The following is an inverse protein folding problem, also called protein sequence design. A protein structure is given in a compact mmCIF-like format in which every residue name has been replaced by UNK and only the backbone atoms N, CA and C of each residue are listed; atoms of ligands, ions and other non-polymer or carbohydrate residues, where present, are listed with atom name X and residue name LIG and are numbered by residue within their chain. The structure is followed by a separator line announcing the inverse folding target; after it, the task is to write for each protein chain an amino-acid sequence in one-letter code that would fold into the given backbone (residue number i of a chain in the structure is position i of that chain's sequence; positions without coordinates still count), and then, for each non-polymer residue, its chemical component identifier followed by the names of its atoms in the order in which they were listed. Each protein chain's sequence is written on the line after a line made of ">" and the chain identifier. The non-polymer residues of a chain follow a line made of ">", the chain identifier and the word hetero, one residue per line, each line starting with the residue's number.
data_IF_916587670076
#
_entry.id   IF_916587670076
#
_cell.length_a   1.000
_cell.length_b   1.000
_cell.length_c   1.000
_cell.angle_alpha   90.00
_cell.angle_beta   90.00
_cell.angle_gamma   90.00
#
_symmetry.space_group_name_H-M   'P 1'
#
loop_
_entity.id
_entity.type
_entity.pdbx_description
1 polymer ?
#
# COMPACT_ATOMS: atom_id res chain seq x y z
N UNK A 1 8.03 -42.97 -19.86
CA UNK A 1 7.26 -42.24 -20.20
C UNK A 1 7.19 -41.03 -19.76
N UNK A 2 6.89 -39.66 -20.20
CA UNK A 2 7.43 -38.44 -19.60
C UNK A 2 5.68 -38.02 -19.30
N UNK A 3 5.41 -37.39 -17.76
CA UNK A 3 4.53 -37.38 -17.08
C UNK A 3 3.79 -36.00 -17.91
N UNK A 4 2.21 -36.12 -18.52
CA UNK A 4 1.79 -35.02 -19.14
C UNK A 4 2.28 -33.72 -18.31
N UNK A 5 2.20 -32.52 -18.86
CA UNK A 5 2.92 -31.00 -18.32
C UNK A 5 1.08 -30.65 -17.66
N UNK A 6 0.91 -30.05 -16.63
CA UNK A 6 0.19 -29.61 -16.05
C UNK A 6 -0.38 -28.01 -16.76
N UNK A 7 -1.14 -27.74 -17.16
CA UNK A 7 -1.97 -27.08 -18.26
C UNK A 7 -1.06 -25.67 -17.65
N UNK A 8 -0.69 -24.41 -17.82
CA UNK A 8 -0.47 -23.87 -17.58
C UNK A 8 -1.90 -22.74 -17.45
N UNK A 9 -2.11 -22.41 -16.21
CA UNK A 9 -3.36 -21.62 -15.67
C UNK A 9 -3.25 -20.52 -16.04
N UNK A 10 -4.26 -19.91 -17.11
CA UNK A 10 -4.21 -18.79 -17.56
C UNK A 10 -4.34 -17.69 -16.47
N UNK A 11 -4.43 -16.33 -17.04
CA UNK A 11 -4.61 -15.49 -15.51
C UNK A 11 -6.14 -15.09 -15.93
N UNK A 12 -6.75 -15.87 -15.20
CA UNK A 12 -8.31 -16.05 -14.54
C UNK A 12 -8.19 -14.37 -14.33
N UNK A 13 -10.05 -13.98 -15.15
CA UNK A 13 -10.04 -12.85 -14.45
C UNK A 13 -9.93 -12.02 -13.00
N UNK A 14 -9.01 -11.46 -12.94
CA UNK A 14 -9.55 -11.38 -11.44
C UNK A 14 -10.77 -10.32 -10.87
N UNK A 15 -11.82 -11.14 -10.20
CA UNK A 15 -12.70 -10.49 -9.62
C UNK A 15 -11.74 -9.32 -8.97
N UNK A 16 -12.22 -8.21 -9.04
CA UNK A 16 -12.21 -7.34 -7.95
C UNK A 16 -12.86 -7.40 -7.04
N UNK A 17 -11.93 -7.36 -5.93
CA UNK A 17 -12.76 -7.83 -4.72
C UNK A 17 -13.02 -6.68 -3.87
N UNK A 18 -13.90 -6.79 -2.84
CA UNK A 18 -13.97 -5.66 -1.81
C UNK A 18 -12.90 -5.86 -0.64
N UNK A 19 -12.18 -4.82 -0.06
CA UNK A 19 -11.20 -5.58 1.19
C UNK A 19 -12.22 -4.68 2.63
N UNK A 20 -12.92 -5.28 3.56
CA UNK A 20 -13.72 -4.60 4.43
C UNK A 20 -13.10 -6.07 5.18
N UNK A 21 -13.00 -4.42 6.63
CA UNK A 21 -13.35 -4.81 7.88
C UNK A 21 -14.16 -4.86 8.88
N UNK A 22 -14.37 -5.48 9.62
CA UNK A 22 -15.48 -6.19 10.22
C UNK A 22 -15.14 -5.88 12.04
N UNK A 23 -15.24 -5.05 12.51
CA UNK A 23 -15.59 -4.69 14.13
C UNK A 23 -13.93 -5.33 14.32
N UNK A 24 -13.29 -4.70 13.64
CA UNK A 24 -11.43 -4.75 14.08
C UNK A 24 -11.44 -4.06 15.43
N UNK A 25 -10.55 -4.88 15.87
CA UNK A 25 -9.62 -3.94 17.42
C UNK A 25 -8.47 -4.46 17.23
N UNK A 26 -7.33 -3.62 18.09
CA UNK A 26 -6.33 -3.71 18.49
C UNK A 26 -5.94 -3.68 19.86
N UNK A 27 -5.13 -4.60 20.53
CA UNK A 27 -4.74 -4.04 21.99
C UNK A 27 -3.27 -4.84 21.89
N UNK A 28 -2.40 -3.71 22.60
CA UNK A 28 -0.93 -4.10 22.86
C UNK A 28 -0.64 -3.70 23.98
N UNK A 29 -0.01 -4.50 25.10
CA UNK A 29 -0.15 -4.68 26.44
C UNK A 29 -0.90 -3.91 27.50
N UNK A 30 -1.87 -4.31 26.76
CA UNK A 30 -3.46 -3.73 27.55
C UNK A 30 -4.23 -2.34 27.10
N UNK A 31 -3.25 -1.57 26.16
CA UNK A 31 -3.73 -0.64 25.82
C UNK A 31 -4.61 -0.53 24.29
N UNK A 32 -5.73 -0.06 24.15
CA UNK A 32 -6.77 -0.39 22.64
C UNK A 32 -6.03 0.64 21.92
N UNK A 33 -5.45 0.06 20.80
CA UNK A 33 -4.67 0.96 19.60
C UNK A 33 -6.13 1.18 18.43
N UNK A 34 -6.67 -0.01 18.06
CA UNK A 34 -7.70 0.05 17.27
C UNK A 34 -9.04 -0.50 18.16
N UNK A 35 -10.32 0.17 18.16
CA UNK A 35 -11.66 -0.15 18.75
C UNK A 35 -12.83 -0.23 17.59
N UNK A 36 -12.90 -1.33 17.13
CA UNK A 36 -14.69 -1.41 16.43
C UNK A 36 -14.37 -0.99 15.34
N UNK A 37 -13.42 -0.71 14.03
CA UNK A 37 -13.10 -0.58 13.00
C UNK A 37 -13.92 -1.29 12.15
N UNK A 38 -15.03 -0.60 11.34
CA UNK A 38 -15.84 -0.92 10.38
C UNK A 38 -15.33 0.46 8.84
N UNK A 39 -14.90 -0.61 8.05
CA UNK A 39 -14.29 0.16 6.81
C UNK A 39 -14.17 -0.47 5.47
N UNK A 40 -14.96 -0.15 4.40
CA UNK A 40 -14.83 -1.21 3.34
C UNK A 40 -13.83 -0.19 1.65
N UNK A 41 -12.57 -1.14 1.66
CA UNK A 41 -12.44 -0.12 0.34
C UNK A 41 -12.70 -1.21 -1.05
N UNK A 42 -13.00 0.05 -2.03
CA UNK A 42 -13.63 -0.64 -2.92
C UNK A 42 -12.67 -0.94 -4.04
N UNK A 43 -12.55 -1.73 -5.03
CA UNK A 43 -11.48 -1.89 -5.33
C UNK A 43 -11.18 -1.06 -6.86
N UNK A 44 -10.11 -1.08 -7.55
CA UNK A 44 -9.79 -0.41 -8.47
C UNK A 44 -9.52 1.56 -8.16
N UNK A 45 -10.18 1.80 -6.29
CA UNK A 45 -9.62 3.27 -6.33
C UNK A 45 -8.72 3.23 -5.29
N UNK A 46 -8.44 4.76 -5.15
CA UNK A 46 -7.63 5.02 -3.97
C UNK A 46 -8.56 5.76 -3.25
N UNK A 47 -8.12 4.84 -1.71
CA UNK A 47 -8.37 5.31 -0.47
C UNK A 47 -7.44 5.72 0.52
N UNK A 48 -7.62 7.12 1.08
CA UNK A 48 -6.43 7.65 2.19
C UNK A 48 -7.22 7.59 3.48
N UNK A 49 -6.50 7.52 4.09
CA UNK A 49 -6.52 6.87 5.44
C UNK A 49 -5.62 7.95 6.41
N UNK A 50 -6.56 8.83 6.79
CA UNK A 50 -6.04 10.30 7.75
C UNK A 50 -6.36 9.97 9.19
N UNK A 51 -5.76 10.80 9.73
CA UNK A 51 -5.21 10.87 11.57
C UNK A 51 -4.44 11.80 12.31
N UNK A 52 -4.70 11.94 13.30
CA UNK A 52 -3.78 12.24 14.25
C UNK A 52 -2.76 11.57 14.58
N UNK A 53 -1.48 11.89 15.09
CA UNK A 53 -0.50 10.84 15.25
C UNK A 53 -1.01 10.15 16.50
N UNK A 54 -1.12 8.58 16.68
CA UNK A 54 -1.49 7.47 17.74
C UNK A 54 -2.86 7.69 17.51
N UNK A 55 -3.31 7.45 16.06
CA UNK A 55 -4.84 7.10 15.93
C UNK A 55 -5.08 6.03 15.25
N UNK A 56 -4.11 5.04 15.06
CA UNK A 56 -3.78 3.81 14.78
C UNK A 56 -4.03 3.29 13.10
N UNK A 57 -3.38 4.41 12.72
CA UNK A 57 -3.68 4.44 11.43
C UNK A 57 -2.47 3.59 10.56
N UNK A 58 -1.17 3.39 11.14
CA UNK A 58 0.05 2.34 10.66
C UNK A 58 -0.45 0.81 11.26
N UNK A 59 -1.11 0.40 12.57
CA UNK A 59 -1.61 -0.38 13.07
C UNK A 59 -2.53 -0.57 11.82
N UNK A 60 -3.17 -0.16 11.53
CA UNK A 60 -4.71 -0.27 10.56
C UNK A 60 -4.04 -1.58 9.33
N UNK A 61 -2.95 -0.60 8.90
CA UNK A 61 -1.99 -0.55 7.44
C UNK A 61 -1.28 -2.05 7.77
N UNK A 62 -0.80 -2.50 9.22
CA UNK A 62 0.02 -3.83 9.51
C UNK A 62 -1.35 -4.49 9.77
N UNK A 63 -2.63 -4.58 9.63
CA UNK A 63 -3.44 -5.79 9.92
C UNK A 63 -3.72 -5.75 8.11
N UNK A 64 -4.16 -4.80 7.57
CA UNK A 64 -4.39 -4.89 6.04
C UNK A 64 -3.65 -5.62 5.71
N UNK A 65 -1.90 -5.30 5.28
CA UNK A 65 -0.71 -6.14 5.07
C UNK A 65 -0.66 -7.73 5.67
N UNK A 66 -1.56 -7.70 6.62
CA UNK A 66 -1.21 -9.14 7.46
C UNK A 66 -0.06 -9.35 8.42
N UNK A 67 1.11 -8.28 8.35
CA UNK A 67 1.65 -8.21 9.41
C UNK A 67 1.38 -8.18 10.80
N UNK A 68 0.48 -7.49 11.35
CA UNK A 68 -0.45 -7.50 12.58
C UNK A 68 -1.83 -8.46 12.63
N UNK A 69 -1.43 -9.04 12.96
CA UNK A 69 -3.07 -10.12 14.13
C UNK A 69 -3.58 -9.10 14.52
N UNK A 70 -5.24 -8.79 13.82
CA UNK A 70 -6.34 -8.44 14.96
C UNK A 70 -6.41 -8.77 16.26
N UNK A 71 -7.09 -8.18 17.30
CA UNK A 71 -7.38 -8.80 18.27
C UNK A 71 -8.41 -8.93 18.37
N UNK A 72 -9.20 -8.65 17.77
CA UNK A 72 -11.22 -8.87 17.40
C UNK A 72 -11.50 -8.38 16.38
N UNK A 73 -12.72 -9.07 15.67
CA UNK A 73 -13.12 -8.53 14.17
C UNK A 73 -12.12 -9.02 13.29
N UNK A 74 -12.25 -9.09 11.86
CA UNK A 74 -11.89 -9.49 10.80
C UNK A 74 -11.70 -8.98 9.96
N UNK A 75 -10.44 -8.91 9.18
CA UNK A 75 -10.33 -8.78 7.54
C UNK A 75 -10.47 -9.49 6.67
N UNK A 76 -11.70 -8.85 5.31
CA UNK A 76 -11.62 -10.01 4.62
C UNK A 76 -11.44 -9.19 3.21
N UNK A 77 -11.18 -9.89 2.10
CA UNK A 77 -10.53 -9.69 0.86
C UNK A 77 -11.28 -10.81 -0.14
N UNK A 78 -12.98 -9.68 -0.72
CA UNK A 78 -13.69 -10.85 -1.58
C UNK A 78 -13.95 -12.22 -0.33
N UNK A 79 -14.15 -12.91 -0.83
CA UNK A 79 -14.33 -14.53 0.17
C UNK A 79 -13.50 -14.87 1.09
N UNK A 80 -12.20 -14.17 1.29
CA UNK A 80 -10.86 -14.33 1.82
C UNK A 80 -10.56 -13.93 2.95
N UNK A 81 -10.39 -14.53 4.32
CA UNK A 81 -10.47 -14.31 5.41
C UNK A 81 -8.68 -13.78 5.50
N UNK A 82 -8.36 -12.34 5.85
CA UNK A 82 -7.09 -12.12 5.70
C UNK A 82 -6.69 -12.61 7.00
N UNK A 83 -5.00 -13.11 7.24
CA UNK A 83 -4.73 -13.24 8.08
C UNK A 83 -3.11 -13.72 7.65
N UNK A 84 -2.25 -14.13 8.69
CA UNK A 84 -0.50 -14.32 8.56
C UNK A 84 -0.38 -15.47 7.26
N UNK A 85 -1.38 -16.45 7.55
CA UNK A 85 -1.21 -17.39 6.50
C UNK A 85 -2.19 -17.51 5.30
N UNK A 86 -2.67 -16.29 4.51
CA UNK A 86 -3.87 -16.29 3.62
C UNK A 86 -2.50 -16.02 2.27
N UNK A 87 -3.10 -17.03 1.27
CA UNK A 87 -2.69 -16.88 -0.18
C UNK A 87 -2.66 -15.35 -0.26
N UNK A 88 -3.58 -14.56 0.09
CA UNK A 88 -3.77 -13.22 -0.47
C UNK A 88 -3.07 -12.46 -0.28
N UNK A 89 -1.87 -12.82 0.41
CA UNK A 89 -0.21 -11.81 0.91
C UNK A 89 0.17 -11.90 -0.59
N UNK A 90 0.24 -12.41 -1.12
CA UNK A 90 0.67 -12.69 -2.37
C UNK A 90 0.50 -11.94 -3.62
N UNK A 91 -0.59 -11.19 -3.48
CA UNK A 91 -1.23 -10.28 -3.86
C UNK A 91 -1.21 -8.31 -3.36
N UNK A 92 -0.35 -9.10 -2.15
CA UNK A 92 -0.38 -7.52 -0.89
C UNK A 92 0.74 -6.81 -1.70
N UNK A 93 0.96 -5.46 -2.12
CA UNK A 93 2.48 -4.49 -2.70
C UNK A 93 2.33 -3.51 -1.22
N UNK A 94 3.24 -3.57 -0.19
CA UNK A 94 3.35 -2.81 0.56
C UNK A 94 5.17 -1.92 0.36
N UNK A 95 4.12 -0.73 0.58
CA UNK A 95 5.66 0.24 0.88
C UNK A 95 5.35 0.78 2.95
N UNK A 96 6.65 0.49 3.47
CA UNK A 96 6.41 0.90 4.52
C UNK A 96 7.07 2.26 5.20
N UNK A 97 7.08 2.83 6.00
CA UNK A 97 7.28 3.87 6.83
C UNK A 97 9.17 3.59 6.29
N UNK A 98 9.58 2.65 7.21
CA UNK A 98 10.86 2.06 6.56
C UNK A 98 10.59 1.40 5.30
N UNK A 99 11.62 1.74 3.81
CA UNK A 99 11.52 1.36 2.35
C UNK A 99 12.05 -0.51 2.47
N UNK A 100 12.49 -0.94 3.90
CA UNK A 100 12.27 -2.24 3.48
C UNK A 100 13.68 -2.62 3.00
N UNK A 101 14.79 -1.63 2.33
CA UNK A 101 15.43 -1.77 1.45
C UNK A 101 16.87 -2.28 1.91
N UNK A 102 17.42 -3.26 0.95
CA UNK A 102 19.23 -3.91 1.36
C UNK A 102 19.62 -2.83 0.84
N UNK A 103 20.66 -2.39 2.16
CA UNK A 103 21.47 -0.77 1.78
C UNK A 103 22.95 -1.80 0.92
N UNK A 104 23.13 -2.50 0.63
CA UNK A 104 24.57 -3.26 0.25
C UNK A 104 24.32 -4.19 -0.71
N UNK A 105 22.75 -3.94 -1.28
CA UNK A 105 22.62 -4.61 -2.86
C UNK A 105 22.27 -3.20 -3.81
N UNK A 106 22.35 -3.68 -4.79
CA UNK A 106 22.16 -2.88 -5.55
C UNK A 106 20.75 -2.69 -5.87
N UNK A 107 20.27 -1.43 -6.75
CA UNK A 107 18.52 -1.49 -7.18
C UNK A 107 17.97 -2.95 -7.68
N UNK A 108 19.04 -2.88 -8.81
CA UNK A 108 18.46 -4.54 -9.32
C UNK A 108 18.51 -5.54 -9.04
N UNK A 109 19.35 -5.63 -7.61
CA UNK A 109 19.66 -6.90 -7.05
C UNK A 109 18.51 -6.77 -5.78
N UNK A 110 18.11 -5.60 -5.37
CA UNK A 110 16.70 -5.74 -4.11
C UNK A 110 15.43 -5.82 -5.03
N UNK A 111 15.52 -5.36 -6.09
CA UNK A 111 14.00 -6.07 -6.88
C UNK A 111 14.34 -7.21 -7.54
N UNK A 112 15.17 -7.85 -8.06
CA UNK A 112 15.57 -9.85 -8.18
C UNK A 112 15.99 -9.77 -6.84
N UNK A 113 15.84 -9.94 -5.91
CA UNK A 113 15.20 -10.68 -4.49
C UNK A 113 14.24 -10.78 -4.60
N UNK A 114 13.17 -9.64 -4.48
CA UNK A 114 11.52 -10.10 -3.95
C UNK A 114 11.38 -10.43 -4.87
N UNK A 115 11.58 -10.25 -5.95
CA UNK A 115 11.00 -11.18 -7.42
C UNK A 115 11.03 -12.35 -7.10
N UNK A 116 12.04 -13.41 -6.67
CA UNK A 116 12.49 -14.48 -6.09
C UNK A 116 11.73 -15.01 -5.12
N UNK A 117 11.78 -14.47 -3.85
CA UNK A 117 10.72 -14.11 -2.94
C UNK A 117 9.47 -14.57 -3.40
N UNK A 118 8.73 -13.84 -4.18
CA UNK A 118 7.47 -13.98 -4.57
C UNK A 118 7.35 -15.11 -5.74
N UNK A 119 8.55 -15.48 -5.94
CA UNK A 119 8.39 -16.59 -7.02
C UNK A 119 8.12 -16.24 -8.47
N UNK A 120 8.32 -15.11 -8.62
CA UNK A 120 8.32 -14.34 -10.08
C UNK A 120 9.14 -14.96 -10.85
N UNK A 121 8.70 -15.68 -12.17
CA UNK A 121 9.55 -16.56 -13.17
C UNK A 121 9.95 -14.73 -14.30
N UNK A 122 11.36 -15.06 -14.33
CA UNK A 122 11.58 -13.76 -14.76
C UNK A 122 11.90 -12.67 -14.06
N UNK A 123 12.07 -12.48 -12.94
CA UNK A 123 11.92 -10.96 -11.67
C UNK A 123 13.49 -10.43 -12.31
N UNK A 124 14.33 -10.69 -13.02
CA UNK A 124 15.55 -10.12 -13.47
C UNK A 124 15.51 -9.49 -14.58
N UNK A 125 14.69 -10.01 -15.25
CA UNK A 125 13.95 -9.22 -16.52
C UNK A 125 12.85 -7.97 -16.23
N UNK A 126 12.20 -8.44 -15.19
CA UNK A 126 11.38 -7.31 -15.05
C UNK A 126 12.11 -5.89 -14.46
N UNK A 127 13.27 -6.25 -13.41
CA UNK A 127 14.03 -5.50 -12.64
C UNK A 127 14.40 -3.81 -13.80
N UNK A 128 14.57 -4.16 -15.04
CA UNK A 128 15.10 -2.68 -15.16
C UNK A 128 14.25 -2.09 -15.79
N UNK A 129 12.77 -2.79 -16.70
CA UNK A 129 11.44 -1.65 -16.64
C UNK A 129 10.68 -0.93 -15.24
N UNK A 130 11.06 -1.20 -14.14
CA UNK A 130 10.32 -1.40 -13.02
C UNK A 130 11.19 -0.18 -12.63
N UNK A 131 12.62 -0.27 -12.57
CA UNK A 131 13.01 0.56 -11.99
C UNK A 131 12.93 1.95 -12.79
N UNK A 132 13.18 2.13 -14.07
CA UNK A 132 12.62 2.78 -15.38
C UNK A 132 11.87 3.59 -14.81
N UNK A 133 10.73 2.56 -14.76
CA UNK A 133 9.38 3.24 -14.34
C UNK A 133 9.33 3.84 -13.09
N UNK A 134 9.97 3.72 -12.11
CA UNK A 134 10.09 4.54 -10.73
C UNK A 134 11.16 5.50 -11.01
N UNK A 135 11.51 6.11 -12.18
CA UNK A 135 12.46 7.17 -12.11
C UNK A 135 14.35 6.44 -11.50
N UNK A 136 14.25 5.28 -11.45
CA UNK A 136 16.02 4.93 -11.54
C UNK A 136 16.57 4.75 -12.76
N UNK A 137 17.30 5.51 -13.06
CA UNK A 137 18.26 4.83 -14.57
C UNK A 137 19.14 4.39 -14.65
N UNK A 138 19.83 3.94 -15.39
CA UNK A 138 21.14 2.90 -15.89
C UNK A 138 21.84 3.12 -14.56
N UNK A 139 22.61 4.28 -14.26
CA UNK A 139 23.53 4.82 -12.85
C UNK A 139 22.98 4.00 -11.83
N UNK A 140 21.94 4.27 -11.40
CA UNK A 140 20.91 4.12 -10.02
C UNK A 140 20.66 2.57 -9.86
N UNK A 141 20.24 2.06 -11.38
CA UNK A 141 20.16 0.31 -11.24
C UNK A 141 21.18 -0.60 -10.38
N UNK A 142 22.61 -0.33 -10.93
CA UNK A 142 23.74 -0.81 -10.39
C UNK A 142 24.62 -0.25 -9.28
N UNK A 143 24.36 1.00 -8.57
CA UNK A 143 24.66 1.41 -7.78
C UNK A 143 23.77 0.74 -6.17
N UNK A 144 24.74 0.66 -5.71
CA UNK A 144 24.03 -0.01 -3.96
C UNK A 144 23.13 1.26 -3.60
N UNK A 145 22.20 0.57 -2.77
CA UNK A 145 21.03 1.23 -2.39
C UNK A 145 21.29 1.99 -1.16
N UNK A 146 22.86 1.68 -0.14
CA UNK A 146 23.03 3.05 0.35
C UNK A 146 23.39 4.17 0.34
N UNK A 147 23.66 4.65 -1.41
CA UNK A 147 24.16 5.12 -1.78
C UNK A 147 22.96 6.68 -2.33
N UNK A 148 21.64 6.13 -1.79
CA UNK A 148 20.57 6.32 -2.20
C UNK A 148 19.88 7.57 -1.62
N UNK A 149 19.61 8.76 -2.17
CA UNK A 149 18.45 9.68 -1.15
C UNK A 149 17.52 8.90 -0.88
N UNK A 150 16.82 9.64 0.33
CA UNK A 150 15.23 9.24 0.73
C UNK A 150 14.20 9.05 -0.54
N UNK A 151 14.41 9.95 -1.22
CA UNK A 151 13.36 10.17 -2.63
C UNK A 151 13.73 8.90 -3.25
N UNK A 152 15.05 8.46 -3.58
CA UNK A 152 15.55 7.19 -4.42
C UNK A 152 14.89 6.08 -4.01
N UNK A 153 15.75 5.65 -2.08
CA UNK A 153 15.19 4.78 -1.69
C UNK A 153 13.45 4.32 -1.63
N UNK A 154 12.44 5.69 -1.65
CA UNK A 154 11.20 5.36 -1.48
C UNK A 154 10.93 5.18 -2.68
N UNK A 155 11.76 5.42 -4.15
CA UNK A 155 11.32 4.99 -5.27
C UNK A 155 11.46 3.39 -5.67
N UNK A 156 12.15 3.06 -4.86
CA UNK A 156 13.10 1.37 -5.05
C UNK A 156 11.95 0.81 -4.61
N UNK A 157 11.46 1.33 -3.34
CA UNK A 157 10.23 0.81 -2.47
C UNK A 157 9.41 0.45 -3.29
N UNK A 158 8.54 1.52 -3.71
CA UNK A 158 7.99 1.28 -5.10
C UNK A 158 7.97 0.63 -6.02
N UNK A 159 9.19 0.09 -6.45
CA UNK A 159 9.81 -0.74 -7.24
C UNK A 159 9.59 -2.03 -6.86
N UNK A 160 10.22 -2.55 -5.99
CA UNK A 160 9.77 -3.62 -5.24
C UNK A 160 8.18 -4.08 -4.64
N UNK A 161 7.59 -3.23 -4.29
CA UNK A 161 6.19 -3.45 -3.40
C UNK A 161 5.52 -3.83 -4.97
N UNK A 162 6.03 -3.68 -6.26
CA UNK A 162 5.42 -3.43 -7.94
C UNK A 162 5.78 -4.74 -8.43
N UNK A 163 6.81 -5.54 -8.06
CA UNK A 163 8.31 -6.42 -8.77
C UNK A 163 6.88 -7.97 -8.97
N UNK A 164 6.30 -8.29 -8.16
CA UNK A 164 5.04 -9.55 -8.00
C UNK A 164 3.91 -9.11 -8.40
N UNK A 165 3.54 -8.17 -9.34
CA UNK A 165 2.08 -7.21 -9.58
C UNK A 165 1.06 -7.64 -9.02
N UNK A 166 0.73 -6.87 -7.78
CA UNK A 166 -0.20 -7.12 -6.63
C UNK A 166 -1.40 -6.38 -7.41
N UNK A 167 -2.62 -6.98 -6.72
CA UNK A 167 -3.97 -6.19 -7.00
C UNK A 167 -4.13 -5.40 -5.92
N UNK A 168 -3.57 -5.15 -4.66
CA UNK A 168 -3.66 -4.30 -3.51
C UNK A 168 -2.06 -3.70 -2.91
N UNK A 169 -2.46 -2.12 -3.10
CA UNK A 169 -1.34 -1.55 -2.40
C UNK A 169 -1.43 -1.09 -1.52
N UNK A 170 -0.46 -0.84 -0.65
CA UNK A 170 -0.56 -0.66 0.65
C UNK A 170 0.61 0.36 1.14
N UNK A 171 -0.05 1.43 1.16
CA UNK A 171 1.19 2.74 1.88
C UNK A 171 1.44 3.05 3.11
N UNK A 172 2.62 3.76 3.85
CA UNK A 172 2.55 4.12 4.94
C UNK A 172 3.05 5.48 4.74
N UNK A 173 2.62 6.92 4.78
CA UNK A 173 3.50 7.71 4.56
C UNK A 173 4.27 8.18 3.18
N UNK A 174 3.84 7.88 2.18
CA UNK A 174 4.88 7.11 1.07
C UNK A 174 5.47 8.74 0.76
N UNK A 175 5.05 10.05 0.90
CA UNK A 175 5.40 11.52 0.64
C UNK A 175 6.31 12.16 1.37
N UNK A 176 6.34 11.73 2.55
CA UNK A 176 7.13 12.09 3.91
C UNK A 176 8.59 12.43 3.84
N UNK A 177 9.06 11.55 2.61
CA UNK A 177 10.49 12.17 2.18
C UNK A 177 10.55 12.41 0.85
N UNK A 178 9.93 12.87 0.37
CA UNK A 178 9.56 13.47 -1.02
C UNK A 178 9.73 15.11 -1.38
N UNK A 179 10.19 15.50 -2.02
CA UNK A 179 10.16 16.80 -2.68
C UNK A 179 9.00 16.99 -3.28
N UNK A 180 8.89 18.04 -3.81
CA UNK A 180 7.26 18.60 -4.16
C UNK A 180 6.88 17.93 -5.95
N UNK A 181 8.49 17.74 -6.38
CA UNK A 181 8.59 16.79 -7.54
C UNK A 181 8.32 15.86 -7.34
N UNK A 182 8.84 14.86 -6.52
CA UNK A 182 8.74 13.42 -5.89
C UNK A 182 7.36 13.22 -5.23
N UNK A 183 6.69 13.80 -4.49
CA UNK A 183 5.22 13.82 -4.08
C UNK A 183 4.41 14.03 -5.21
N UNK A 184 4.36 15.18 -6.29
CA UNK A 184 3.86 15.10 -7.70
C UNK A 184 4.02 13.68 -8.59
N UNK A 185 5.05 12.74 -8.48
CA UNK A 185 5.51 11.48 -9.22
C UNK A 185 4.63 10.87 -8.77
N UNK A 186 4.70 10.49 -7.24
CA UNK A 186 4.23 9.62 -6.46
C UNK A 186 2.64 9.85 -6.75
N UNK A 187 1.75 10.89 -7.28
CA UNK A 187 0.67 11.37 -7.00
C UNK A 187 0.13 11.06 -8.53
N UNK A 188 1.15 11.28 -9.44
CA UNK A 188 0.51 10.38 -11.13
C UNK A 188 0.59 8.88 -10.85
N UNK A 189 1.61 8.04 -10.10
CA UNK A 189 1.86 6.65 -10.18
C UNK A 189 0.60 6.42 -9.25
N UNK A 190 0.11 6.84 -8.37
CA UNK A 190 -1.35 6.47 -7.65
C UNK A 190 -2.38 6.55 -8.90
N UNK A 191 -2.59 7.33 -9.22
CA UNK A 191 -3.35 7.47 -10.32
C UNK A 191 -3.00 6.53 -11.57
N UNK A 192 -1.92 6.16 -11.65
CA UNK A 192 -1.49 4.76 -12.26
C UNK A 192 -2.04 3.19 -12.28
N UNK A 193 -1.98 3.79 -11.05
CA UNK A 193 -2.05 1.89 -10.23
C UNK A 193 -4.05 2.29 -10.09
N UNK A 194 -4.58 3.12 -10.13
CA UNK A 194 -5.81 3.36 -9.93
C UNK A 194 -6.49 2.60 -11.40
N UNK A 195 -5.63 3.38 -12.97
CA UNK A 195 -6.07 3.26 -13.96
C UNK A 195 -5.81 1.29 -14.40
N UNK A 196 -4.43 0.89 -13.66
CA UNK A 196 -4.41 -0.29 -14.13
C UNK A 196 -5.37 -1.15 -13.09
N UNK A 197 -6.10 -0.68 -12.44
CA UNK A 197 -7.41 -1.41 -11.88
C UNK A 197 -6.50 -2.24 -9.98
N UNK A 198 -6.19 -1.15 -10.04
CA UNK A 198 -5.24 -1.88 -8.34
C UNK A 198 -6.19 -0.91 -7.65
N UNK A 199 -6.24 -1.97 -6.39
CA UNK A 199 -6.77 -0.86 -4.85
C UNK A 199 -5.71 -0.27 -4.26
N UNK A 200 -5.55 0.86 -4.13
CA UNK A 200 -4.76 1.37 -2.68
C UNK A 200 -5.74 2.51 -1.88
N UNK A 201 -4.67 1.54 -0.68
CA UNK A 201 -4.88 2.19 0.62
C UNK A 201 -3.70 3.16 1.17
N UNK A 202 -3.84 4.30 1.43
CA UNK A 202 -2.71 5.84 1.69
C UNK A 202 -2.97 5.92 3.08
N UNK A 203 -2.07 5.71 4.18
CA UNK A 203 -1.73 6.17 5.15
C UNK A 203 -1.13 7.61 4.95
N UNK A 204 -1.39 8.18 5.25
CA UNK A 204 -1.17 9.96 5.44
C UNK A 204 -1.58 11.02 6.53
N UNK A 205 -0.58 12.24 6.19
CA UNK A 205 -1.29 13.19 7.16
C UNK A 205 -1.27 14.30 5.74
N UNK A 206 -0.54 14.30 4.48
CA UNK A 206 -0.17 15.17 4.12
C UNK A 206 -2.00 15.30 3.66
N UNK A 207 -2.41 16.18 3.56
CA UNK A 207 -4.25 16.41 2.74
C UNK A 207 -3.92 16.59 1.33
N UNK A 208 -2.89 17.09 1.12
CA UNK A 208 -2.76 17.28 -0.81
C UNK A 208 -3.04 15.91 -1.17
N UNK A 209 -1.58 15.10 -0.97
CA UNK A 209 -1.28 13.70 -1.39
C UNK A 209 -2.85 12.81 -0.78
N UNK A 210 -3.89 13.37 0.13
CA UNK A 210 -4.73 12.62 0.47
C UNK A 210 -6.19 13.17 -0.30
N UNK A 211 -5.81 14.33 -1.19
CA UNK A 211 -6.84 14.78 -1.87
C UNK A 211 -7.61 14.32 -3.38
N UNK A 212 -6.27 13.21 -3.82
CA UNK A 212 -6.56 12.75 -5.09
C UNK A 212 -7.22 11.34 -5.04
N UNK A 213 -7.62 10.75 -3.44
CA UNK A 213 -8.21 9.98 -3.19
C UNK A 213 -9.79 9.85 -4.04
N UNK A 214 -10.25 8.27 -4.11
CA UNK A 214 -11.56 7.94 -4.29
C UNK A 214 -12.70 7.69 -2.81
N UNK A 215 -11.96 7.72 -1.95
CA UNK A 215 -12.31 7.78 -0.65
C UNK A 215 -11.31 7.82 0.48
N UNK A 216 -12.09 8.61 1.56
CA UNK A 216 -11.29 9.03 2.82
C UNK A 216 -12.27 8.87 3.74
N UNK A 217 -10.85 8.59 4.95
CA UNK A 217 -11.35 7.27 5.94
C UNK A 217 -10.17 8.66 7.47
N UNK A 218 -10.90 8.79 8.34
CA UNK A 218 -10.29 9.50 9.00
C UNK A 218 -10.46 8.89 10.43
N UNK A 219 -9.44 8.38 10.95
CA UNK A 219 -9.13 7.78 12.27
C UNK A 219 -8.90 8.74 13.80
N UNK A 220 -9.79 8.43 14.37
CA UNK A 220 -9.85 8.99 15.65
C UNK A 220 -9.47 8.27 16.92
N UNK A 221 -8.23 8.15 17.66
CA UNK A 221 -8.39 7.31 19.14
C UNK A 221 -8.98 5.74 18.62
N UNK A 222 -8.41 5.39 17.67
CA UNK A 222 -8.86 4.21 17.37
C UNK A 222 -10.21 3.72 16.39
N UNK A 223 -10.51 4.86 16.34
CA UNK A 223 -11.72 4.66 15.64
C UNK A 223 -12.04 5.12 14.55
N UNK A 224 -13.43 5.19 13.81
CA UNK A 224 -13.51 5.65 12.32
C UNK A 224 -14.42 6.89 12.88
N UNK A 225 -14.09 8.15 12.46
CA UNK A 225 -15.17 9.29 12.84
C UNK A 225 -15.62 9.60 11.43
N UNK A 226 -14.89 9.41 10.70
CA UNK A 226 -15.33 9.77 9.24
C UNK A 226 -15.28 8.58 7.69
N UNK A 227 -15.90 8.64 7.11
CA UNK A 227 -15.72 7.42 6.04
C UNK A 227 -16.94 7.79 4.93
N UNK A 228 -16.19 8.84 3.86
CA UNK A 228 -16.47 9.15 2.48
C UNK A 228 -16.31 8.79 1.43
N UNK A 229 -17.16 8.66 -0.05
CA UNK A 229 -16.45 8.81 -0.95
C UNK A 229 -16.77 9.97 -1.95
N UNK A 230 -15.90 10.11 -2.97
CA UNK A 230 -15.83 11.42 -3.73
C UNK A 230 -15.44 11.02 -4.93
N UNK A 231 -15.94 10.43 -5.78
CA UNK A 231 -15.26 9.97 -6.76
C UNK A 231 -14.72 11.57 -8.17
N UNK A 232 -13.18 11.19 -7.76
CA UNK A 232 -12.95 12.30 -8.73
C UNK A 232 -11.68 13.24 -7.43
N UNK A 233 -12.00 12.55 -6.60
CA UNK A 233 -11.26 13.28 -5.21
C UNK A 233 -11.99 14.14 -4.51
N UNK A 234 -11.09 14.55 -3.48
CA UNK A 234 -11.76 15.93 -2.27
C UNK A 234 -11.05 16.83 -2.85
N UNK A 235 -11.59 18.00 -2.60
CA UNK A 235 -10.83 19.56 -2.93
C UNK A 235 -10.45 19.64 -1.41
N UNK A 236 -8.77 19.86 -1.27
CA UNK A 236 -8.12 20.19 -0.23
C UNK A 236 -8.69 21.34 0.73
N UNK A 237 -9.37 22.04 0.31
CA UNK A 237 -10.07 22.74 0.91
C UNK A 237 -10.66 22.46 1.97
N UNK A 238 -12.04 21.48 0.87
CA UNK A 238 -13.19 20.56 1.69
C UNK A 238 -12.58 19.95 2.49
N UNK A 239 -11.22 19.09 2.04
CA UNK A 239 -10.85 17.96 2.98
C UNK A 239 -10.15 18.43 4.48
N UNK A 240 -9.47 20.15 4.37
CA UNK A 240 -9.47 20.17 5.46
C UNK A 240 -10.27 20.64 6.51
N UNK A 241 -11.42 21.44 6.22
CA UNK A 241 -12.60 21.44 6.65
C UNK A 241 -13.06 20.22 7.71
N UNK A 242 -13.13 19.14 7.37
CA UNK A 242 -13.99 17.89 7.39
C UNK A 242 -12.52 17.14 8.58
N UNK A 243 -11.16 17.48 8.16
CA UNK A 243 -10.77 16.79 8.98
C UNK A 243 -10.00 17.56 10.00
N UNK A 244 -10.46 18.80 10.21
CA UNK A 244 -10.33 19.87 11.12
C UNK A 244 -11.73 19.64 12.45
N UNK A 245 -12.84 19.57 11.86
CA UNK A 245 -14.28 19.23 12.42
C UNK A 245 -14.07 17.89 12.81
N UNK A 246 -13.31 16.46 12.24
CA UNK A 246 -13.71 15.03 12.28
C UNK A 246 -11.92 15.02 13.92
N UNK A 247 -11.73 16.14 13.76
CA UNK A 247 -10.47 15.78 14.94
C UNK A 247 -9.75 16.79 15.91
N UNK A 248 -11.08 17.65 15.99
CA UNK A 248 -11.09 18.89 17.18
C UNK A 248 -12.15 17.80 18.46
N UNK A 249 -11.23 17.85 19.51
CA UNK A 249 -11.37 17.67 20.98
C UNK A 249 -10.72 16.35 21.39
#
# INVERSE_FOLDING_TARGET
>A
LPRPGRPGRAPGGMTAAVLALAKVGKIYGGRRVLADVNVSFQPGRIAAVLGPNGAGKTTLLGILSTLVTPSAGEVRWGAEVLGRGSPARARIGYVGHEPGIYGDLTAAENVALFARLYGVRDGGGRAPALLARVGLGEAQRDAPARTFSRGMLQRLALARALVHDPTLLLFDEPAAALDPAGAAWLTGELAAERTAGRTVVLVTHDLAAAAVADQVVILRRGRVVFDDVCLGGFGVDALRSIYEEKTRG
#
